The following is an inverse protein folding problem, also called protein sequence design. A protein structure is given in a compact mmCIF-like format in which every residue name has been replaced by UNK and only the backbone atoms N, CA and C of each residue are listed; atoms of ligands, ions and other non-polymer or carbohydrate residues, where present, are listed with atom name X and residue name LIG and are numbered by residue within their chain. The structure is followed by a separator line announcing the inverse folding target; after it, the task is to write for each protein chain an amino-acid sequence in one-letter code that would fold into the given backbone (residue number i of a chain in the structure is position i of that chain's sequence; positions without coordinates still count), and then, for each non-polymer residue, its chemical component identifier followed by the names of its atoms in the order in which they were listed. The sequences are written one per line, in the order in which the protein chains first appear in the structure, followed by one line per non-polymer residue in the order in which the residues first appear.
data_IF_777657129322
#
_entry.id   IF_777657129322
#
_cell.length_a   1.000
_cell.length_b   1.000
_cell.length_c   1.000
_cell.angle_alpha   90.00
_cell.angle_beta   90.00
_cell.angle_gamma   90.00
#
_symmetry.space_group_name_H-M   'P 1'
#
loop_
_entity.id
_entity.type
_entity.pdbx_description
1 polymer ?
#
# COMPACT_ATOMS: atom_id res chain seq x y z
N UNK A 1 -42.18 31.75 10.00
CA UNK A 1 -40.34 31.41 9.50
C UNK A 1 -40.19 31.14 10.32
N UNK A 2 -39.93 29.61 10.97
CA UNK A 2 -39.35 28.75 11.67
C UNK A 2 -37.98 28.47 10.68
N UNK A 3 -36.75 28.46 11.49
CA UNK A 3 -35.66 27.81 11.28
C UNK A 3 -35.43 26.18 11.48
N UNK A 4 -35.11 25.49 10.36
CA UNK A 4 -35.09 24.37 10.19
C UNK A 4 -33.40 24.02 10.69
N UNK A 5 -33.26 23.56 11.99
CA UNK A 5 -32.06 23.05 12.60
C UNK A 5 -31.40 21.54 12.03
N UNK A 6 -30.82 21.89 10.91
CA UNK A 6 -30.24 20.21 10.14
C UNK A 6 -29.31 19.21 11.35
N UNK A 7 -30.00 18.66 11.74
CA UNK A 7 -28.91 17.66 12.67
C UNK A 7 -28.12 16.17 11.62
N UNK A 8 -26.89 16.41 12.14
CA UNK A 8 -26.03 15.21 12.13
C UNK A 8 -26.65 14.06 11.94
N UNK A 9 -26.39 12.82 11.12
CA UNK A 9 -26.95 11.59 11.14
C UNK A 9 -25.89 10.58 11.49
N UNK A 10 -25.67 10.71 13.05
CA UNK A 10 -24.90 9.46 13.43
C UNK A 10 -24.73 8.20 13.08
N UNK A 11 -23.95 8.24 11.85
CA UNK A 11 -23.71 6.57 11.05
C UNK A 11 -22.68 5.76 11.89
N UNK A 12 -23.12 5.43 13.11
CA UNK A 12 -22.59 4.55 14.19
C UNK A 12 -22.22 3.29 13.09
N UNK A 13 -20.56 3.18 12.46
CA UNK A 13 -20.34 1.65 11.93
C UNK A 13 -19.99 0.63 12.90
N UNK A 14 -20.47 0.51 13.69
CA UNK A 14 -20.50 -1.02 14.37
C UNK A 14 -19.74 -2.33 13.82
N UNK A 15 -18.39 -2.38 14.29
CA UNK A 15 -18.06 -3.67 13.69
C UNK A 15 -18.31 -4.58 15.08
N UNK A 16 -19.13 -5.19 14.80
CA UNK A 16 -19.43 -6.50 15.54
C UNK A 16 -17.97 -7.33 15.87
N UNK A 17 -17.61 -7.50 16.90
CA UNK A 17 -16.55 -8.33 17.89
C UNK A 17 -16.78 -9.93 17.33
N UNK A 18 -15.54 -10.39 16.82
CA UNK A 18 -15.72 -12.17 16.18
C UNK A 18 -14.80 -12.71 16.68
N UNK A 19 -13.88 -14.00 17.33
CA UNK A 19 -12.64 -14.39 17.66
C UNK A 19 -11.91 -14.66 17.32
N UNK A 20 -10.76 -14.08 18.29
CA UNK A 20 -8.97 -14.23 17.79
C UNK A 20 -8.63 -15.66 17.26
N UNK A 21 -8.44 -15.36 15.80
CA UNK A 21 -8.13 -16.11 14.54
C UNK A 21 -6.12 -15.75 14.82
N UNK A 22 -5.40 -16.70 14.99
CA UNK A 22 -3.68 -16.67 15.40
C UNK A 22 -3.33 -15.52 13.98
N UNK A 23 -4.03 -15.73 12.73
CA UNK A 23 -3.34 -14.50 11.81
C UNK A 23 -4.35 -13.56 11.27
N UNK A 24 -4.48 -12.11 11.60
CA UNK A 24 -5.31 -11.52 10.48
C UNK A 24 -4.23 -11.17 9.57
N UNK A 25 -4.54 -11.06 8.43
CA UNK A 25 -4.09 -10.72 7.07
C UNK A 25 -5.01 -9.51 7.34
N UNK A 26 -4.97 -8.34 8.23
CA UNK A 26 -5.18 -7.17 7.93
C UNK A 26 -5.36 -6.75 6.46
N UNK A 27 -6.36 -7.03 5.55
CA UNK A 27 -6.48 -5.91 4.44
C UNK A 27 -5.53 -5.42 3.62
N UNK A 28 -4.68 -5.80 3.11
CA UNK A 28 -3.38 -5.59 2.68
C UNK A 28 -3.55 -4.26 1.61
N UNK A 29 -3.39 -2.97 2.16
CA UNK A 29 -3.57 -2.28 1.58
C UNK A 29 -2.21 -1.92 0.39
N UNK A 30 -2.98 -1.99 -0.56
CA UNK A 30 -1.66 -2.10 -1.92
C UNK A 30 -1.59 -0.70 -1.78
N UNK A 31 -0.57 -0.45 -1.60
CA UNK A 31 0.33 0.62 -2.22
C UNK A 31 1.33 0.62 -2.79
N UNK A 32 1.55 0.91 -4.34
CA UNK A 32 2.55 0.98 -5.18
C UNK A 32 3.62 1.40 -4.45
N UNK A 33 5.08 0.63 -3.89
CA UNK A 33 6.13 0.84 -3.52
C UNK A 33 6.91 1.49 -4.79
N UNK A 34 7.38 2.23 -5.22
CA UNK A 34 8.20 2.29 -6.57
C UNK A 34 9.40 2.15 -6.31
N UNK A 35 10.68 1.95 -6.97
CA UNK A 35 11.83 1.79 -7.24
C UNK A 35 12.41 2.95 -6.33
N UNK A 36 13.79 2.65 -5.74
CA UNK A 36 14.41 3.18 -4.79
C UNK A 36 15.11 4.80 -5.41
N UNK A 37 14.49 4.88 -6.39
CA UNK A 37 14.98 6.52 -7.71
C UNK A 37 13.83 7.26 -7.73
N UNK A 38 12.25 7.21 -6.60
CA UNK A 38 11.80 8.47 -6.46
C UNK A 38 11.85 9.00 -4.67
N UNK A 39 12.10 10.39 -4.95
CA UNK A 39 12.09 11.24 -3.57
C UNK A 39 10.68 10.53 -2.70
N UNK A 40 10.75 10.46 -1.79
CA UNK A 40 9.79 10.28 -0.46
C UNK A 40 10.10 10.65 0.97
N UNK A 41 9.33 11.63 0.98
CA UNK A 41 9.67 12.26 2.59
C UNK A 41 7.59 11.99 2.93
N UNK A 42 8.32 11.47 4.30
CA UNK A 42 7.58 10.79 5.44
C UNK A 42 6.59 12.42 6.20
N UNK A 43 5.26 12.45 6.16
CA UNK A 43 5.15 13.80 6.84
C UNK A 43 3.32 13.47 7.63
N UNK A 44 3.32 14.02 8.42
CA UNK A 44 2.07 14.45 9.24
C UNK A 44 1.42 14.94 8.51
N UNK A 45 0.04 15.04 8.03
CA UNK A 45 -1.18 15.62 7.46
C UNK A 45 -2.33 16.46 8.75
N UNK A 46 -2.64 17.31 8.23
CA UNK A 46 -3.96 17.58 9.37
C UNK A 46 -4.38 18.91 8.34
N UNK A 47 -5.19 19.34 7.69
CA UNK A 47 -6.39 19.40 6.87
C UNK A 47 -5.12 19.48 5.40
N UNK A 48 -5.28 20.91 5.32
CA UNK A 48 -4.19 21.76 3.96
C UNK A 48 -2.52 21.37 4.30
N UNK A 49 -1.85 21.40 5.83
CA UNK A 49 -0.85 21.50 6.30
C UNK A 49 -0.16 20.26 6.93
N UNK A 50 1.29 20.29 5.80
CA UNK A 50 1.91 19.37 6.08
C UNK A 50 3.16 19.66 7.40
N UNK A 51 3.44 18.61 7.91
CA UNK A 51 4.43 18.70 9.17
C UNK A 51 5.35 17.58 9.05
N UNK A 52 6.41 17.79 9.70
CA UNK A 52 7.79 16.93 9.62
C UNK A 52 7.79 15.87 11.05
N UNK A 53 7.47 15.07 11.13
CA UNK A 53 7.03 13.81 12.65
C UNK A 53 8.74 13.77 13.27
N UNK A 54 8.82 14.31 14.29
CA UNK A 54 10.09 14.91 14.57
C UNK A 54 10.74 14.36 16.05
N UNK A 55 9.65 14.32 16.53
CA UNK A 55 9.49 13.95 17.69
C UNK A 55 9.36 12.22 18.56
N UNK A 56 9.96 11.96 19.22
CA UNK A 56 9.46 10.11 19.25
C UNK A 56 8.80 9.62 19.29
N UNK A 57 7.45 10.75 19.76
CA UNK A 57 6.14 10.08 19.90
C UNK A 57 5.60 10.00 18.84
N UNK A 58 5.67 10.82 17.94
CA UNK A 58 5.08 11.52 16.62
C UNK A 58 5.18 10.09 15.51
N UNK A 59 4.40 9.79 15.00
CA UNK A 59 4.71 9.25 13.75
C UNK A 59 3.80 10.03 12.36
N UNK A 60 4.69 9.76 11.24
CA UNK A 60 3.96 10.14 9.62
C UNK A 60 2.73 9.83 9.85
N UNK A 61 2.10 10.29 8.83
CA UNK A 61 0.69 9.66 8.67
C UNK A 61 0.28 9.20 7.17
N UNK A 62 1.30 10.05 6.40
CA UNK A 62 1.42 10.39 5.32
C UNK A 62 2.66 9.86 4.20
N UNK A 63 2.79 9.29 3.06
CA UNK A 63 4.18 9.14 2.19
C UNK A 63 3.96 10.34 1.24
N UNK A 64 4.54 11.53 1.14
CA UNK A 64 4.93 12.03 0.20
C UNK A 64 5.95 11.37 -1.22
N UNK A 65 5.28 11.60 -2.49
CA UNK A 65 6.00 11.16 -3.60
C UNK A 65 6.01 12.26 -4.54
N UNK A 66 6.89 12.87 -4.55
CA UNK A 66 7.46 13.36 -6.13
C UNK A 66 7.65 12.93 -7.40
N UNK A 67 8.05 13.06 -8.51
CA UNK A 67 8.33 13.28 -9.67
C UNK A 67 9.95 12.95 -9.33
N UNK A 68 10.54 11.99 -10.03
CA UNK A 68 12.46 11.97 -9.75
C UNK A 68 13.01 13.12 -10.57
N UNK A 69 13.96 13.78 -9.76
CA UNK A 69 14.70 14.95 -10.22
C UNK A 69 15.19 15.09 -11.65
N UNK A 70 15.64 13.45 -11.97
CA UNK A 70 16.35 13.45 -12.96
C UNK A 70 15.70 12.29 -13.66
N UNK A 71 15.17 12.19 -15.34
CA UNK A 71 14.72 11.13 -16.14
C UNK A 71 13.43 10.33 -15.57
N UNK A 72 12.18 11.50 -16.02
CA UNK A 72 11.08 10.64 -16.17
C UNK A 72 10.60 11.83 -17.07
N UNK A 73 9.86 10.29 -18.15
CA UNK A 73 8.80 10.95 -18.66
C UNK A 73 7.64 11.99 -17.43
N UNK A 74 6.85 13.10 -18.28
CA UNK A 74 5.93 14.10 -17.79
C UNK A 74 4.94 13.01 -17.89
N UNK A 75 3.93 13.43 -16.03
CA UNK A 75 2.59 12.58 -15.96
C UNK A 75 2.77 11.22 -14.88
N UNK A 76 4.40 10.49 -14.61
CA UNK A 76 4.72 10.05 -13.50
C UNK A 76 3.64 9.98 -12.18
N UNK A 77 3.32 11.04 -11.48
CA UNK A 77 2.95 11.26 -10.53
C UNK A 77 0.56 10.99 -10.28
N UNK A 78 0.84 11.52 -11.89
CA UNK A 78 -0.62 11.16 -12.32
C UNK A 78 -0.92 10.09 -13.18
N UNK A 79 -0.46 9.51 -13.68
CA UNK A 79 -0.39 7.97 -13.69
C UNK A 79 -0.73 7.37 -12.26
N UNK A 80 0.25 7.67 -11.68
CA UNK A 80 0.31 6.76 -10.36
C UNK A 80 -0.94 7.09 -9.71
N UNK A 81 -1.65 8.34 -9.27
CA UNK A 81 -2.75 8.53 -8.70
C UNK A 81 -3.56 8.08 -9.60
N UNK A 82 -4.11 8.18 -10.90
CA UNK A 82 -5.16 7.66 -11.59
C UNK A 82 -5.53 6.15 -11.74
N UNK A 83 -4.12 5.25 -11.71
CA UNK A 83 -3.82 3.91 -10.99
C UNK A 83 -4.44 3.48 -9.95
N UNK A 84 -4.36 4.37 -8.95
CA UNK A 84 -4.50 4.09 -7.52
C UNK A 84 -5.76 4.61 -6.92
N UNK A 85 -6.33 5.41 -7.72
CA UNK A 85 -8.08 5.69 -7.85
C UNK A 85 -8.93 5.10 -8.48
N UNK A 86 -8.72 4.58 -9.82
CA UNK A 86 -9.21 2.96 -10.25
C UNK A 86 -9.53 1.95 -9.46
N UNK A 87 -7.82 1.71 -8.98
CA UNK A 87 -7.58 0.73 -8.02
C UNK A 87 -8.96 0.39 -7.21
N UNK A 88 -9.22 1.72 -6.58
CA UNK A 88 -9.94 1.63 -5.17
C UNK A 88 -11.69 1.97 -5.74
N UNK A 89 -11.53 2.13 -7.35
CA UNK A 89 -12.94 2.16 -7.47
C UNK A 89 -13.57 0.81 -7.92
N UNK A 90 -12.63 -0.23 -8.45
CA UNK A 90 -12.96 -1.62 -8.94
C UNK A 90 -13.02 -2.43 -7.40
N UNK A 91 -12.63 -1.76 -6.25
CA UNK A 91 -12.85 -2.50 -5.12
C UNK A 91 -11.91 -2.91 -4.58
N UNK A 92 -10.38 -2.70 -5.35
CA UNK A 92 -9.35 -3.26 -4.50
C UNK A 92 -8.53 -2.48 -3.22
N UNK A 93 -7.90 -3.23 -2.39
CA UNK A 93 -7.93 -2.50 -0.95
C UNK A 93 -6.85 -2.07 -0.99
N UNK A 94 -7.24 -0.63 -1.67
CA UNK A 94 -5.52 0.35 -2.07
C UNK A 94 -5.46 1.24 -0.62
N UNK A 95 -3.98 1.89 -0.50
CA UNK A 95 -4.23 3.35 0.14
C UNK A 95 -4.59 4.74 -0.58
N UNK A 96 -5.64 5.02 0.47
CA UNK A 96 -6.25 6.11 -0.22
C UNK A 96 -4.89 7.09 -0.59
N UNK A 97 -5.33 8.13 -1.60
CA UNK A 97 -4.63 9.09 -2.25
C UNK A 97 -5.35 9.82 -2.41
N UNK A 98 -4.02 11.14 -2.52
CA UNK A 98 -5.07 12.62 -2.99
C UNK A 98 -3.48 13.52 -4.11
N UNK A 99 -3.66 14.17 -4.98
CA UNK A 99 -2.63 14.81 -6.31
C UNK A 99 -2.86 16.24 -5.24
N UNK A 100 -1.88 16.88 -4.75
CA UNK A 100 -0.96 18.14 -4.78
C UNK A 100 -0.62 18.90 -5.64
N UNK A 101 -0.54 19.87 -5.66
CA UNK A 101 0.24 20.97 -6.71
C UNK A 101 1.33 21.80 -5.40
N UNK A 102 2.27 21.52 -5.95
CA UNK A 102 3.56 22.56 -4.79
C UNK A 102 4.18 22.77 -5.20
N UNK A 103 4.56 23.58 -6.28
CA UNK A 103 5.08 24.55 -7.68
C UNK A 103 4.82 23.36 -8.25
N UNK A 104 5.05 22.38 -7.90
CA UNK A 104 4.74 20.82 -8.55
C UNK A 104 3.84 19.99 -8.28
N UNK A 105 3.59 18.86 -9.17
CA UNK A 105 2.71 17.87 -8.67
C UNK A 105 3.31 16.72 -7.86
N UNK A 106 2.30 16.42 -6.56
CA UNK A 106 2.70 15.37 -5.34
C UNK A 106 2.10 14.35 -5.06
N UNK A 107 2.34 13.30 -5.37
CA UNK A 107 1.43 12.30 -4.71
C UNK A 107 1.21 12.14 -3.00
N UNK A 108 0.46 12.56 -2.33
CA UNK A 108 0.26 12.15 -1.29
C UNK A 108 -0.88 11.03 -0.45
N UNK A 109 -0.17 9.79 -0.07
CA UNK A 109 -0.10 8.36 0.17
C UNK A 109 -0.39 8.52 1.69
N UNK A 110 -1.78 7.74 1.95
CA UNK A 110 -1.97 7.69 3.19
C UNK A 110 -1.82 6.04 3.13
N UNK A 111 -0.80 6.94 4.57
CA UNK A 111 0.09 5.42 5.28
C UNK A 111 -1.20 3.95 6.15
N UNK A 112 -1.35 2.80 5.46
CA UNK A 112 -2.31 1.83 6.09
C UNK A 112 -1.73 1.41 7.13
N UNK A 113 -0.19 1.27 7.74
CA UNK A 113 0.59 1.03 8.87
C UNK A 113 0.42 1.91 10.02
N UNK A 114 -0.35 2.97 9.89
CA UNK A 114 -0.83 3.72 11.16
C UNK A 114 -1.65 3.82 11.35
N UNK A 115 -2.59 3.79 12.94
CA UNK A 115 -4.11 3.54 12.78
C UNK A 115 -3.92 4.68 14.42
N UNK A 116 -4.87 5.96 13.86
CA UNK A 116 -5.24 6.89 14.78
C UNK A 116 -6.03 6.39 15.96
N UNK A 117 -5.51 6.29 17.25
CA UNK A 117 -6.17 6.05 18.56
C UNK A 117 -5.93 7.47 19.45
N UNK A 118 -7.40 7.81 19.95
CA UNK A 118 -6.93 8.99 20.64
C UNK A 118 -6.31 9.64 20.30
N UNK A 119 -5.42 10.67 21.00
CA UNK A 119 -4.74 11.79 20.97
C UNK A 119 -2.91 11.02 20.25
N UNK A 120 -3.16 9.61 19.68
CA UNK A 120 -2.29 9.18 19.25
C UNK A 120 -2.43 8.41 18.12
N UNK A 121 -0.87 8.05 17.48
CA UNK A 121 -0.79 7.51 16.10
C UNK A 121 -0.18 6.27 16.41
N UNK A 122 -1.14 4.84 16.47
CA UNK A 122 -0.54 3.80 16.75
C UNK A 122 0.05 2.94 15.57
N UNK A 123 1.38 3.11 15.69
CA UNK A 123 2.12 1.98 14.37
C UNK A 123 1.57 0.81 14.14
N UNK A 124 1.59 -0.04 12.88
CA UNK A 124 0.95 -1.36 12.55
C UNK A 124 2.08 -2.29 12.41
N UNK A 125 2.78 -3.35 12.94
CA UNK A 125 3.38 -3.90 12.22
C UNK A 125 3.44 -4.49 11.00
N UNK A 126 4.23 -4.01 10.08
CA UNK A 126 3.94 -4.46 8.76
C UNK A 126 5.37 -5.16 7.78
N UNK A 127 5.36 -5.93 7.54
CA UNK A 127 5.96 -6.28 6.06
C UNK A 127 6.17 -6.25 4.85
N UNK A 128 6.99 -6.07 3.87
CA UNK A 128 6.75 -6.36 2.40
C UNK A 128 7.31 -7.94 1.87
N UNK A 129 6.33 -7.77 1.12
CA UNK A 129 6.86 -9.49 0.30
C UNK A 129 8.46 -9.93 0.28
N UNK A 130 9.36 -8.99 0.23
CA UNK A 130 10.43 -9.47 0.49
C UNK A 130 10.98 -9.83 1.30
N UNK A 131 10.77 -9.63 3.19
CA UNK A 131 11.05 -9.38 4.22
C UNK A 131 10.07 -10.75 4.84
N UNK A 132 9.03 -11.18 3.92
CA UNK A 132 7.90 -12.58 4.26
C UNK A 132 8.68 -13.54 3.82
N UNK A 133 9.69 -13.21 2.44
CA UNK A 133 10.12 -14.61 2.04
C UNK A 133 11.16 -14.84 2.24
N UNK A 134 12.49 -13.79 3.12
CA UNK A 134 13.32 -14.16 3.23
C UNK A 134 14.73 -13.45 2.25
N UNK A 135 14.12 -12.61 1.40
CA UNK A 135 14.86 -12.37 -0.22
C UNK A 135 15.97 -11.32 0.58
N UNK A 136 17.14 -11.47 -0.13
CA UNK A 136 17.86 -10.38 -0.88
C UNK A 136 17.21 -9.66 -1.18
N UNK A 137 17.72 -8.24 -1.00
CA UNK A 137 17.30 -6.53 -2.08
C UNK A 137 16.88 -6.58 -3.25
N UNK A 138 18.29 -7.67 -3.98
CA UNK A 138 18.05 -8.07 -5.64
C UNK A 138 16.91 -8.80 -5.87
N UNK A 139 16.65 -9.87 -4.70
CA UNK A 139 15.62 -11.22 -5.36
C UNK A 139 14.39 -10.55 -5.39
N UNK A 140 14.13 -9.05 -5.35
CA UNK A 140 12.31 -8.55 -5.39
C UNK A 140 12.08 -9.08 -6.53
N UNK A 141 12.13 -9.32 -7.61
CA UNK A 141 11.83 -9.75 -8.95
C UNK A 141 11.70 -11.22 -9.01
N UNK A 142 11.07 -11.53 -9.35
CA UNK A 142 11.03 -13.15 -10.04
C UNK A 142 11.97 -13.95 -10.68
N UNK A 143 12.14 -13.23 -11.70
CA UNK A 143 13.26 -13.69 -12.49
C UNK A 143 14.68 -12.12 -12.01
N UNK A 144 15.52 -12.68 -11.30
CA UNK A 144 16.86 -11.98 -10.68
C UNK A 144 17.78 -11.56 -11.35
N UNK A 145 18.13 -12.23 -12.37
CA UNK A 145 18.80 -11.65 -13.50
C UNK A 145 17.84 -11.04 -14.75
N UNK A 146 16.79 -10.87 -14.79
CA UNK A 146 16.06 -9.89 -15.73
C UNK A 146 16.07 -11.10 -16.63
N UNK A 147 15.59 -10.72 -18.19
CA UNK A 147 14.76 -11.34 -19.09
C UNK A 147 15.36 -12.07 -19.92
N UNK A 148 16.68 -11.92 -20.52
CA UNK A 148 18.21 -12.46 -21.02
C UNK A 148 17.35 -13.94 -21.41
N UNK A 149 17.58 -13.94 -22.77
CA UNK A 149 17.75 -15.36 -22.99
C UNK A 149 18.12 -16.80 -22.21
N UNK A 150 19.30 -16.51 -21.89
CA UNK A 150 20.37 -17.21 -20.80
C UNK A 150 19.74 -17.38 -19.80
N UNK A 151 19.33 -16.50 -18.85
CA UNK A 151 19.01 -15.93 -17.42
C UNK A 151 17.45 -16.27 -17.22
N UNK A 152 16.64 -16.47 -18.58
CA UNK A 152 15.17 -16.04 -17.81
C UNK A 152 14.63 -17.64 -17.21
N UNK A 153 15.61 -18.92 -17.33
CA UNK A 153 14.90 -20.06 -16.50
C UNK A 153 15.33 -19.72 -14.88
N UNK A 154 15.94 -19.14 -14.64
CA UNK A 154 16.23 -18.74 -13.30
C UNK A 154 15.32 -17.71 -12.82
N UNK A 155 14.54 -18.05 -11.49
CA UNK A 155 13.70 -17.75 -11.49
C UNK A 155 13.03 -17.55 -9.93
N UNK A 156 14.68 -17.41 -8.66
CA UNK A 156 14.31 -17.96 -7.44
C UNK A 156 13.88 -16.79 -6.77
N UNK A 157 13.72 -15.55 -7.23
CA UNK A 157 12.89 -14.47 -6.58
C UNK A 157 11.56 -14.57 -5.91
N UNK A 158 10.62 -13.62 -5.66
CA UNK A 158 9.84 -13.63 -5.67
C UNK A 158 8.67 -13.92 -6.80
N UNK A 159 7.87 -15.17 -7.17
CA UNK A 159 6.82 -15.49 -7.59
C UNK A 159 5.71 -15.28 -7.52
N UNK A 160 4.66 -15.15 -8.40
CA UNK A 160 3.56 -15.22 -7.99
C UNK A 160 2.79 -16.51 -7.14
N UNK A 161 3.25 -17.63 -7.30
CA UNK A 161 2.53 -18.42 -6.36
C UNK A 161 3.07 -18.61 -5.04
N UNK A 162 4.05 -18.59 -4.99
CA UNK A 162 5.04 -17.93 -3.54
C UNK A 162 3.75 -17.05 -3.23
N UNK A 163 3.37 -16.03 -3.84
CA UNK A 163 2.90 -14.81 -3.32
C UNK A 163 1.41 -15.26 -2.77
N UNK A 164 0.58 -16.16 -3.39
CA UNK A 164 -0.89 -16.97 -3.51
C UNK A 164 -0.95 -17.79 -2.85
N UNK A 165 0.28 -18.35 -2.26
CA UNK A 165 0.71 -19.57 -0.74
C UNK A 165 0.35 -19.43 0.69
N UNK A 166 1.33 -17.63 0.67
CA UNK A 166 0.98 -17.36 1.72
C UNK A 166 -0.21 -16.86 2.31
N UNK A 167 -1.09 -17.07 1.31
CA UNK A 167 -2.99 -16.82 2.16
C UNK A 167 -3.06 -17.73 3.24
N UNK A 168 -2.52 -19.19 2.86
CA UNK A 168 -2.74 -20.06 3.55
C UNK A 168 -2.33 -19.85 4.98
N UNK A 169 -1.68 -18.55 5.52
CA UNK A 169 -0.70 -18.24 6.96
C UNK A 169 -2.05 -17.17 7.07
N UNK A 170 -2.78 -17.19 7.03
CA UNK A 170 -4.27 -15.87 7.10
C UNK A 170 -5.43 -16.60 7.45
N UNK A 171 -6.35 -15.65 8.20
CA UNK A 171 -7.41 -16.01 8.95
C UNK A 171 -8.20 -16.61 8.35
N UNK A 172 -8.81 -15.79 6.84
CA UNK A 172 -9.18 -16.00 5.84
C UNK A 172 -8.38 -16.52 4.21
N UNK A 173 -8.40 -17.47 4.31
CA UNK A 173 -7.20 -17.90 3.11
C UNK A 173 -7.95 -17.77 1.65
N UNK A 174 -9.27 -17.60 1.21
CA UNK A 174 -9.87 -18.00 0.19
C UNK A 174 -10.44 -16.58 0.03
N UNK A 175 -10.50 -15.58 0.79
CA UNK A 175 -10.42 -13.92 0.87
C UNK A 175 -9.37 -13.71 0.07
N UNK A 176 -8.34 -13.93 0.74
CA UNK A 176 -7.18 -13.33 0.34
C UNK A 176 -6.38 -13.51 -0.72
N UNK A 177 -6.61 -15.26 -1.03
CA UNK A 177 -6.48 -15.79 -2.79
C UNK A 177 -7.09 -14.83 -3.77
N UNK A 178 -8.21 -14.69 -3.58
CA UNK A 178 -9.29 -13.36 -4.36
C UNK A 178 -8.80 -11.94 -4.23
N UNK A 179 -7.97 -11.67 -3.30
CA UNK A 179 -7.28 -9.97 -3.16
C UNK A 179 -6.26 -10.40 -4.08
N UNK A 180 -5.71 -11.10 -4.04
CA UNK A 180 -4.21 -11.25 -4.91
C UNK A 180 -4.00 -11.64 -6.16
N UNK A 181 -5.49 -12.60 -6.65
CA UNK A 181 -5.86 -12.51 -7.80
C UNK A 181 -6.14 -11.28 -8.60
N UNK A 182 -7.27 -10.73 -7.50
CA UNK A 182 -7.51 -9.34 -8.52
C UNK A 182 -7.06 -8.51 -8.60
N UNK A 183 -5.80 -8.22 -7.79
CA UNK A 183 -4.47 -7.48 -7.84
C UNK A 183 -3.50 -8.19 -9.15
N UNK A 184 -3.28 -8.95 -9.36
CA UNK A 184 -2.62 -9.20 -10.03
C UNK A 184 -3.38 -9.38 -11.85
N UNK A 185 -4.73 -9.62 -12.02
CA UNK A 185 -5.31 -9.21 -12.95
C UNK A 185 -5.72 -7.73 -13.11
N UNK A 186 -5.60 -6.61 -12.26
CA UNK A 186 -5.43 -5.50 -12.04
C UNK A 186 -4.23 -4.53 -12.61
N UNK A 187 -3.16 -5.40 -12.33
CA UNK A 187 -1.68 -4.99 -12.58
C UNK A 187 -1.20 -5.01 -14.13
N UNK A 188 -2.09 -6.33 -14.67
CA UNK A 188 -1.74 -6.47 -15.88
C UNK A 188 -2.55 -5.77 -17.04
N UNK A 189 -4.09 -5.71 -16.31
CA UNK A 189 -4.97 -4.59 -17.20
C UNK A 189 -4.56 -2.81 -17.18
N UNK A 190 -3.82 -2.94 -16.49
CA UNK A 190 -3.39 -1.11 -16.25
C UNK A 190 -1.32 -1.64 -17.24
N UNK A 191 -0.98 -2.28 -17.65
CA UNK A 191 -0.17 -2.70 -17.92
C UNK A 191 0.80 -2.66 -17.23
N UNK A 192 0.59 -2.47 -15.91
CA UNK A 192 1.96 -2.41 -14.89
C UNK A 192 3.00 -3.69 -14.76
N UNK A 193 4.36 -3.47 -15.63
CA UNK A 193 4.76 -4.54 -15.66
C UNK A 193 6.17 -4.39 -14.22
N UNK A 194 5.92 -3.17 -13.37
CA UNK A 194 7.13 -3.48 -12.17
C UNK A 194 5.78 -3.75 -11.03
N UNK A 195 5.84 -5.26 -11.16
CA UNK A 195 4.78 -6.01 -10.20
C UNK A 195 6.11 -6.77 -9.47
N UNK A 196 6.52 -6.77 -8.18
CA UNK A 196 7.53 -6.74 -7.41
C UNK A 196 6.98 -7.39 -6.29
N UNK A 197 7.79 -8.11 -5.62
CA UNK A 197 7.13 -8.79 -3.88
C UNK A 197 7.10 -7.46 -2.83
N UNK A 198 7.75 -6.29 -3.24
CA UNK A 198 8.28 -5.32 -2.26
C UNK A 198 6.85 -3.83 -2.44
N UNK A 199 6.11 -4.52 -3.53
CA UNK A 199 4.47 -3.67 -3.84
C UNK A 199 3.42 -4.69 -3.14
N UNK A 200 3.73 -5.42 -2.57
CA UNK A 200 2.61 -5.96 -1.45
C UNK A 200 3.25 -5.93 0.00
N UNK A 201 2.63 -5.97 1.02
CA UNK A 201 2.35 -5.46 2.11
C UNK A 201 1.38 -6.31 2.95
N UNK A 202 2.03 -7.03 4.36
CA UNK A 202 1.21 -8.37 5.04
C UNK A 202 1.01 -7.51 6.34
N UNK A 203 -0.04 -7.51 6.78
CA UNK A 203 -0.22 -6.60 8.09
C UNK A 203 0.10 -8.18 9.17
N UNK A 204 0.64 -7.64 9.86
CA UNK A 204 1.30 -8.80 11.04
C UNK A 204 0.57 -8.70 12.95
N UNK A 205 0.41 -9.62 12.93
CA UNK A 205 -0.46 -9.84 14.80
C UNK A 205 0.50 -10.20 15.57
N UNK A 206 -0.19 -10.38 16.30
CA UNK A 206 0.88 -10.83 17.77
C UNK A 206 1.31 -12.30 17.73
N UNK A 207 0.34 -13.39 16.72
CA UNK A 207 1.21 -14.80 16.61
C UNK A 207 1.62 -14.85 15.04
N UNK A 208 2.04 -13.47 15.31
CA UNK A 208 2.27 -13.32 13.38
C UNK A 208 2.91 -13.88 12.36
#
# INVERSE_FOLDING_TARGET
MKSDECRPSSGRSGFVSEPASRFRCGTGRYARRSQATRARLRCWSKAIHWYLAEAPNLASTHILKSKPVRLSPAGLTGDEFVCMRLAHVVGLPVAPVALHHVAEPVLLIERFDRRRQDHAIRRVHTIDGRQLFGLPVAHQYERIYGGGRDVKHIRDGASLPRVIHTADRTANPARERLHLLRWAIFKVLIGNADAHAKNLSFLMTSGG
#
